data_IF_870918599276
#
_entry.id   IF_870918599276
#
_cell.length_a   1.000
_cell.length_b   1.000
_cell.length_c   1.000
_cell.angle_alpha   90.00
_cell.angle_beta   90.00
_cell.angle_gamma   90.00
#
_symmetry.space_group_name_H-M   'P 1'
#
loop_
_entity.id
_entity.type
_entity.pdbx_description
1 polymer ?
#
# COMPACT_ATOMS: atom_id res chain seq x y z
N UNK A 1 -8.65 -24.50 -3.52
CA UNK A 1 -7.62 -24.43 -2.36
C UNK A 1 -8.02 -23.06 -1.58
N UNK A 2 -7.79 -22.73 -0.58
CA UNK A 2 -8.04 -21.70 0.37
C UNK A 2 -6.64 -21.19 0.25
N UNK A 3 -6.56 -19.62 1.01
CA UNK A 3 -5.65 -18.42 1.21
C UNK A 3 -4.71 -19.71 1.87
N UNK A 4 -5.14 -20.05 3.10
CA UNK A 4 -4.37 -20.75 4.14
C UNK A 4 -3.70 -22.05 3.94
N UNK A 5 -3.91 -22.35 2.86
CA UNK A 5 -3.80 -23.75 2.33
C UNK A 5 -2.37 -23.26 1.13
N UNK A 6 -2.81 -22.52 0.31
CA UNK A 6 -1.55 -21.78 -0.25
C UNK A 6 -0.23 -21.22 0.57
N UNK A 7 -0.75 -20.45 0.85
CA UNK A 7 0.30 -20.04 2.06
C UNK A 7 1.34 -20.84 2.81
N UNK A 8 0.63 -22.12 3.05
CA UNK A 8 1.24 -23.48 3.72
C UNK A 8 1.77 -24.20 2.77
N UNK A 9 1.24 -24.43 1.33
CA UNK A 9 2.08 -25.41 0.75
C UNK A 9 2.93 -24.53 -0.33
N UNK A 10 2.81 -23.28 -0.57
CA UNK A 10 3.90 -22.22 -1.48
C UNK A 10 5.33 -22.31 -1.20
N UNK A 11 6.07 -22.84 -1.78
CA UNK A 11 7.55 -22.88 -1.60
C UNK A 11 8.29 -22.59 -3.23
N UNK A 12 9.45 -22.30 -3.39
CA UNK A 12 10.31 -22.32 -4.22
C UNK A 12 10.80 -23.49 -4.76
N UNK A 13 10.17 -23.87 -6.41
CA UNK A 13 10.38 -24.79 -6.92
C UNK A 13 11.90 -25.04 -7.95
N UNK A 14 12.93 -25.50 -8.06
CA UNK A 14 14.11 -24.94 -9.00
C UNK A 14 13.71 -26.02 -10.40
N UNK A 15 12.94 -27.06 -10.50
CA UNK A 15 12.72 -28.14 -11.69
C UNK A 15 11.51 -28.49 -11.93
N UNK A 16 11.08 -28.38 -13.29
CA UNK A 16 9.74 -28.04 -13.53
C UNK A 16 9.45 -29.39 -14.62
N UNK A 17 8.41 -29.57 -15.37
CA UNK A 17 8.61 -30.59 -16.36
C UNK A 17 8.29 -29.76 -17.46
N UNK A 18 8.38 -30.08 -18.80
CA UNK A 18 8.42 -29.78 -20.01
C UNK A 18 7.33 -29.52 -20.76
N UNK A 19 6.04 -30.10 -19.32
CA UNK A 19 4.72 -29.23 -20.07
C UNK A 19 4.67 -27.76 -20.05
N UNK A 20 3.71 -27.95 -20.90
CA UNK A 20 3.62 -25.88 -21.03
C UNK A 20 2.67 -25.83 -20.36
N UNK A 21 2.47 -24.10 -19.92
CA UNK A 21 1.74 -24.09 -18.62
C UNK A 21 0.13 -23.52 -20.23
N UNK A 22 -1.38 -23.79 -19.55
CA UNK A 22 -1.98 -23.44 -20.41
C UNK A 22 -2.27 -21.66 -20.57
N UNK A 23 -2.53 -21.32 -21.51
CA UNK A 23 -3.25 -20.20 -21.33
C UNK A 23 -4.37 -19.27 -20.55
N UNK A 24 -4.71 -20.39 -20.11
CA UNK A 24 -6.03 -19.79 -19.66
C UNK A 24 -5.00 -19.34 -17.83
N UNK A 25 -4.18 -20.46 -17.60
CA UNK A 25 -3.45 -20.80 -16.37
C UNK A 25 -2.80 -19.54 -15.79
N UNK A 26 -1.85 -19.08 -17.33
CA UNK A 26 -0.98 -18.03 -17.33
C UNK A 26 -2.06 -16.26 -17.25
N UNK A 27 -3.32 -16.24 -17.56
CA UNK A 27 -4.22 -15.62 -17.90
C UNK A 27 -4.85 -14.93 -16.27
N UNK A 28 -4.60 -15.95 -15.23
CA UNK A 28 -5.30 -16.61 -14.38
C UNK A 28 -3.64 -15.59 -13.07
N UNK A 29 -2.91 -16.31 -13.67
CA UNK A 29 -1.70 -15.65 -12.83
C UNK A 29 -1.35 -14.28 -13.03
N UNK A 30 -1.53 -13.83 -14.19
CA UNK A 30 -1.46 -12.30 -14.64
C UNK A 30 -2.46 -11.02 -14.64
N UNK A 31 -3.93 -11.63 -14.07
CA UNK A 31 -4.87 -11.29 -13.11
C UNK A 31 -4.26 -11.41 -12.12
N UNK A 32 -3.97 -12.16 -11.00
CA UNK A 32 -3.49 -12.57 -9.63
C UNK A 32 -2.60 -11.01 -9.31
N UNK A 33 -1.71 -11.06 -10.44
CA UNK A 33 -0.10 -10.30 -10.22
C UNK A 33 -0.88 -8.86 -10.25
N UNK A 34 -2.24 -8.75 -11.57
CA UNK A 34 -2.94 -7.19 -11.81
C UNK A 34 -3.40 -6.92 -9.68
N UNK A 35 -3.99 -7.57 -9.73
CA UNK A 35 -4.81 -7.72 -8.06
C UNK A 35 -4.28 -6.94 -7.01
N UNK A 36 -2.60 -7.12 -7.13
CA UNK A 36 -1.49 -6.93 -6.26
C UNK A 36 -2.14 -4.90 -5.86
N UNK A 37 -1.93 -5.06 -4.56
CA UNK A 37 -1.84 -3.59 -4.03
C UNK A 37 -0.56 -2.60 -4.93
N UNK A 38 -1.04 -1.52 -5.20
CA UNK A 38 -0.05 -0.72 -5.79
C UNK A 38 -0.08 1.08 -4.97
N UNK A 39 1.03 1.44 -4.88
CA UNK A 39 1.64 2.61 -3.75
C UNK A 39 0.77 3.69 -5.35
N UNK A 40 -0.30 4.60 -4.13
CA UNK A 40 -1.06 6.14 -4.93
C UNK A 40 -1.95 5.38 -6.02
N UNK A 41 -2.38 3.55 -6.49
CA UNK A 41 -3.05 3.08 -7.04
C UNK A 41 -2.59 3.85 -8.09
N UNK A 42 -1.12 4.05 -8.81
CA UNK A 42 -0.87 4.52 -9.97
C UNK A 42 -0.37 3.37 -10.70
N UNK A 43 -0.92 3.84 -12.33
CA UNK A 43 -0.48 2.34 -13.17
C UNK A 43 1.12 2.23 -13.10
N UNK A 44 1.86 2.16 -13.13
CA UNK A 44 3.51 1.84 -12.71
C UNK A 44 3.83 0.55 -13.26
N UNK A 45 3.12 -0.46 -12.48
CA UNK A 45 3.16 -1.99 -13.17
C UNK A 45 3.14 -2.66 -14.37
N UNK A 46 4.28 -3.09 -14.93
CA UNK A 46 4.18 -3.82 -16.67
C UNK A 46 4.52 -5.27 -16.01
N UNK A 47 3.45 -6.31 -16.96
CA UNK A 47 3.80 -7.81 -16.78
C UNK A 47 4.39 -7.78 -17.98
N UNK A 48 5.18 -8.78 -18.11
CA UNK A 48 5.72 -9.65 -19.53
C UNK A 48 5.20 -10.83 -19.24
N UNK A 49 4.55 -11.87 -20.00
CA UNK A 49 4.70 -13.43 -19.97
C UNK A 49 5.17 -13.92 -21.16
N UNK A 50 5.94 -14.10 -20.76
CA UNK A 50 7.18 -15.42 -21.62
C UNK A 50 6.61 -16.54 -21.73
N UNK A 51 6.05 -17.00 -22.71
CA UNK A 51 5.84 -19.00 -22.88
C UNK A 51 6.42 -19.12 -24.52
N UNK A 52 6.77 -18.33 -25.53
CA UNK A 52 7.40 -18.97 -26.82
C UNK A 52 8.50 -19.68 -26.28
N UNK A 53 8.79 -20.55 -26.48
CA UNK A 53 10.42 -21.18 -26.56
C UNK A 53 11.41 -20.77 -26.92
N UNK A 54 11.40 -19.84 -27.82
CA UNK A 54 12.76 -19.63 -28.24
C UNK A 54 12.87 -18.26 -27.53
N UNK A 55 12.28 -17.54 -27.26
CA UNK A 55 12.19 -15.93 -26.29
C UNK A 55 12.86 -16.91 -24.64
N UNK A 56 11.91 -17.89 -24.20
CA UNK A 56 12.75 -18.44 -23.09
C UNK A 56 13.54 -19.19 -23.38
N UNK A 57 14.78 -19.52 -24.39
CA UNK A 57 15.62 -20.12 -24.08
C UNK A 57 17.15 -18.63 -23.95
N UNK A 58 16.51 -17.35 -24.74
CA UNK A 58 17.27 -16.43 -24.57
C UNK A 58 16.94 -16.29 -23.36
N UNK A 59 16.17 -15.66 -22.49
CA UNK A 59 15.86 -15.43 -21.00
C UNK A 59 16.71 -16.10 -20.06
N UNK A 60 16.45 -17.28 -20.53
CA UNK A 60 17.69 -18.65 -19.13
C UNK A 60 18.63 -17.70 -19.95
N UNK A 61 19.38 -17.80 -20.99
CA UNK A 61 20.87 -17.49 -21.45
C UNK A 61 21.66 -16.34 -20.74
N UNK A 62 20.24 -14.88 -20.52
CA UNK A 62 20.52 -13.96 -19.61
C UNK A 62 20.41 -13.60 -18.22
N UNK A 63 19.66 -14.94 -17.58
CA UNK A 63 19.58 -15.03 -16.53
C UNK A 63 19.92 -16.63 -15.82
N UNK A 64 21.30 -16.89 -15.60
CA UNK A 64 21.77 -17.94 -15.44
C UNK A 64 21.52 -18.62 -13.96
N UNK A 65 21.44 -19.46 -14.01
CA UNK A 65 21.00 -20.32 -12.44
C UNK A 65 19.86 -20.53 -12.11
N UNK A 66 18.77 -19.91 -11.99
CA UNK A 66 17.48 -19.29 -11.51
C UNK A 66 16.03 -19.77 -12.16
N UNK A 67 16.41 -19.71 -13.48
CA UNK A 67 15.15 -20.03 -14.33
C UNK A 67 14.84 -21.39 -14.60
N UNK A 68 15.77 -22.63 -14.36
CA UNK A 68 15.58 -24.02 -14.44
C UNK A 68 15.01 -24.25 -16.24
N UNK A 69 14.72 -25.28 -15.81
CA UNK A 69 13.57 -25.90 -17.45
C UNK A 69 12.10 -25.01 -17.34
N UNK A 70 12.12 -24.01 -16.68
CA UNK A 70 10.58 -23.86 -16.19
C UNK A 70 10.32 -23.04 -17.84
N UNK A 71 8.60 -23.62 -18.49
CA UNK A 71 8.15 -23.66 -19.95
C UNK A 71 7.64 -22.28 -19.68
N UNK A 72 7.27 -21.00 -18.96
CA UNK A 72 7.11 -19.90 -18.89
C UNK A 72 7.55 -19.10 -17.66
N UNK A 73 7.61 -17.46 -18.05
CA UNK A 73 8.06 -16.71 -16.53
C UNK A 73 7.22 -15.62 -16.70
N UNK A 74 6.70 -14.94 -15.88
CA UNK A 74 6.01 -13.80 -15.33
C UNK A 74 6.65 -12.81 -15.25
N UNK A 75 7.25 -11.46 -16.05
CA UNK A 75 8.16 -10.60 -15.72
C UNK A 75 7.26 -9.30 -14.94
N UNK A 76 7.45 -9.02 -13.75
CA UNK A 76 7.13 -7.78 -12.96
C UNK A 76 8.10 -6.67 -12.95
N UNK A 77 7.63 -6.19 -13.81
CA UNK A 77 8.59 -4.40 -14.34
C UNK A 77 8.02 -3.57 -14.17
N UNK A 78 8.49 -2.69 -13.43
CA UNK A 78 8.24 -0.77 -12.83
C UNK A 78 8.38 -0.07 -14.38
N UNK A 79 7.83 0.49 -14.64
CA UNK A 79 7.45 2.28 -15.35
C UNK A 79 8.08 3.31 -14.18
N UNK A 80 9.89 3.37 -14.35
CA UNK A 80 10.59 3.93 -13.06
C UNK A 80 9.94 5.61 -13.77
N UNK A 81 9.58 6.00 -14.25
CA UNK A 81 9.60 7.56 -15.16
C UNK A 81 8.17 7.86 -14.50
N UNK A 82 6.96 7.11 -15.13
CA UNK A 82 5.73 7.23 -14.27
C UNK A 82 5.92 7.00 -12.38
N UNK A 83 6.55 5.92 -12.19
CA UNK A 83 6.98 6.07 -10.65
C UNK A 83 7.00 7.23 -9.88
N UNK A 84 8.01 7.89 -10.54
CA UNK A 84 8.40 9.26 -10.32
C UNK A 84 7.84 9.96 -10.79
N UNK A 85 7.22 10.57 -12.08
CA UNK A 85 6.18 11.47 -11.65
C UNK A 85 5.09 11.23 -11.09
N UNK A 86 4.67 10.77 -10.87
CA UNK A 86 2.93 10.14 -10.11
C UNK A 86 3.84 10.31 -8.29
N UNK A 87 4.44 9.67 -7.53
CA UNK A 87 4.76 9.03 -6.40
C UNK A 87 6.41 9.83 -5.79
N UNK A 88 7.38 10.63 -7.02
CA UNK A 88 8.30 11.23 -6.76
C UNK A 88 9.34 10.13 -6.66
N UNK A 89 10.78 10.39 -5.77
CA UNK A 89 11.82 9.54 -5.54
C UNK A 89 11.06 8.46 -5.27
N UNK A 90 10.34 8.54 -4.07
CA UNK A 90 9.47 7.21 -3.13
C UNK A 90 8.72 6.22 -3.78
N UNK A 91 7.98 6.96 -4.80
CA UNK A 91 7.73 6.24 -5.82
C UNK A 91 8.26 4.95 -6.43
N UNK A 92 9.65 6.30 -7.33
CA UNK A 92 10.50 4.95 -8.00
C UNK A 92 11.22 3.92 -7.35
N UNK A 93 12.13 4.55 -6.22
CA UNK A 93 13.44 3.62 -5.67
C UNK A 93 12.61 3.01 -4.63
N UNK A 94 11.23 2.83 -3.91
CA UNK A 94 10.50 2.33 -2.49
C UNK A 94 9.79 1.66 -2.99
N UNK A 95 8.46 2.24 -3.41
CA UNK A 95 7.09 1.44 -3.29
C UNK A 95 7.08 1.11 -4.63
N UNK A 96 7.57 1.13 -5.65
CA UNK A 96 7.73 0.01 -7.11
C UNK A 96 8.15 -1.19 -6.16
N UNK A 97 9.22 -1.56 -5.23
CA UNK A 97 10.02 -2.53 -5.20
C UNK A 97 8.36 -3.53 -4.17
N UNK A 98 7.84 -2.71 -3.30
CA UNK A 98 7.23 -3.44 -2.37
C UNK A 98 5.48 -3.93 -3.57
N UNK A 99 5.45 -3.16 -4.68
CA UNK A 99 4.16 -3.55 -5.32
C UNK A 99 4.45 -4.40 -6.11
N UNK A 100 6.34 -4.53 -6.67
CA UNK A 100 6.50 -5.90 -7.49
C UNK A 100 6.69 -7.02 -6.61
N UNK A 101 6.86 -7.06 -5.28
CA UNK A 101 6.95 -7.75 -3.87
C UNK A 101 5.77 -8.69 -3.92
N UNK A 102 4.82 -7.30 -3.84
CA UNK A 102 3.42 -7.82 -3.22
C UNK A 102 2.41 -8.65 -4.86
N UNK A 103 2.97 -8.06 -6.01
CA UNK A 103 1.90 -8.80 -7.38
C UNK A 103 2.81 -10.28 -7.18
N UNK A 104 4.04 -10.49 -7.04
CA UNK A 104 5.11 -11.76 -7.06
C UNK A 104 4.33 -12.69 -6.12
N UNK A 105 3.95 -12.37 -4.93
CA UNK A 105 3.62 -13.19 -3.70
C UNK A 105 2.01 -13.60 -4.17
N UNK A 106 1.41 -12.32 -4.60
CA UNK A 106 -0.23 -13.00 -5.31
C UNK A 106 0.29 -13.91 -6.41
N UNK A 107 0.75 -13.68 -7.45
CA UNK A 107 1.35 -14.53 -8.31
C UNK A 107 1.52 -16.13 -7.99
N UNK A 108 2.67 -16.31 -6.59
CA UNK A 108 3.20 -17.74 -6.19
C UNK A 108 1.56 -18.32 -5.37
N UNK A 109 0.73 -17.74 -4.94
CA UNK A 109 -0.16 -18.15 -4.19
C UNK A 109 -1.13 -18.19 -4.66
N UNK A 110 -1.51 -18.10 -6.01
CA UNK A 110 -2.13 -17.94 -7.00
C UNK A 110 -1.74 -19.50 -7.82
N UNK A 111 -0.99 -19.43 -8.55
CA UNK A 111 -0.13 -21.36 -9.02
C UNK A 111 -0.02 -22.21 -8.06
N UNK A 112 -0.09 -22.30 -6.64
CA UNK A 112 0.22 -23.17 -5.75
C UNK A 112 -1.80 -23.82 -5.91
N UNK A 113 -2.68 -22.70 -6.31
CA UNK A 113 -3.89 -22.86 -6.17
C UNK A 113 -4.46 -23.56 -7.51
N UNK A 114 -3.72 -23.44 -8.68
CA UNK A 114 -3.64 -24.17 -10.11
C UNK A 114 -2.53 -25.21 -10.34
N UNK A 115 -2.21 -25.74 -9.34
CA UNK A 115 -1.39 -26.56 -8.85
C UNK A 115 0.29 -26.34 -9.62
N UNK A 116 0.35 -25.53 -10.02
CA UNK A 116 1.59 -24.97 -10.20
C UNK A 116 2.66 -24.40 -9.95
N UNK A 117 3.75 -24.90 -9.89
CA UNK A 117 5.27 -24.31 -9.32
C UNK A 117 5.93 -23.39 -9.68
N UNK A 118 6.23 -22.25 -8.80
CA UNK A 118 6.76 -21.22 -9.11
C UNK A 118 8.38 -20.94 -8.61
N UNK A 119 8.88 -20.01 -8.90
CA UNK A 119 10.46 -19.51 -8.30
C UNK A 119 10.87 -18.12 -8.76
N UNK A 120 10.99 -17.23 -7.84
CA UNK A 120 11.99 -15.22 -7.85
C UNK A 120 12.61 -15.88 -8.26
N UNK A 121 13.26 -15.05 -9.17
CA UNK A 121 14.59 -14.66 -9.62
C UNK A 121 14.56 -13.11 -9.59
N UNK A 122 15.78 -12.49 -8.98
CA UNK A 122 15.94 -11.09 -9.41
C UNK A 122 17.43 -10.91 -9.69
N UNK A 123 17.79 -12.45 -9.80
CA UNK A 123 19.52 -12.14 -10.07
C UNK A 123 19.84 -12.52 -11.79
N UNK A 124 19.14 -11.53 -12.43
CA UNK A 124 19.36 -10.98 -13.80
C UNK A 124 20.09 -9.75 -13.90
N UNK A 125 20.53 -9.78 -15.38
CA UNK A 125 20.88 -8.43 -16.46
C UNK A 125 19.68 -7.71 -16.64
N UNK A 126 19.66 -6.76 -16.03
CA UNK A 126 18.33 -5.58 -16.58
C UNK A 126 18.22 -5.12 -17.97
N UNK A 127 19.75 -4.85 -18.48
CA UNK A 127 20.08 -4.19 -19.97
C UNK A 127 19.90 -5.61 -20.69
N UNK A 128 20.15 -6.91 -20.67
CA UNK A 128 20.43 -7.55 -21.70
C UNK A 128 18.35 -8.14 -21.40
N UNK A 129 17.44 -8.44 -20.30
CA UNK A 129 17.00 -8.46 -20.23
C UNK A 129 15.72 -7.42 -20.89
N UNK A 130 15.65 -5.57 -20.69
CA UNK A 130 15.55 -5.35 -21.23
C UNK A 130 15.38 -5.29 -23.32
N UNK A 131 16.74 -5.91 -23.48
CA UNK A 131 16.66 -5.77 -24.76
C UNK A 131 16.13 -7.20 -25.58
N UNK A 132 16.12 -8.31 -24.65
CA UNK A 132 15.34 -9.63 -24.89
C UNK A 132 13.99 -9.24 -25.24
N UNK A 133 13.71 -8.54 -24.44
CA UNK A 133 11.80 -8.33 -23.81
C UNK A 133 11.65 -7.35 -24.29
N UNK A 134 12.37 -6.38 -25.23
CA UNK A 134 12.16 -4.82 -25.58
C UNK A 134 11.20 -4.00 -24.75
N UNK A 135 11.81 -4.18 -23.74
CA UNK A 135 11.87 -3.22 -22.42
C UNK A 135 11.95 -1.72 -22.89
N UNK A 136 11.08 -0.79 -22.67
CA UNK A 136 11.92 0.82 -22.91
C UNK A 136 13.44 0.63 -21.68
N UNK A 137 13.57 1.80 -22.36
CA UNK A 137 15.06 2.49 -20.64
C UNK A 137 14.10 2.85 -19.51
N UNK A 138 13.36 3.07 -19.46
CA UNK A 138 12.88 3.88 -17.91
C UNK A 138 11.70 2.64 -17.25
N UNK A 139 11.78 1.44 -18.24
CA UNK A 139 10.94 0.40 -17.50
C UNK A 139 12.18 -0.74 -16.89
N UNK A 140 12.02 -0.99 -15.30
CA UNK A 140 12.90 -1.90 -14.80
C UNK A 140 12.37 -3.18 -14.79
N UNK A 141 12.95 -4.37 -15.14
CA UNK A 141 12.53 -5.40 -14.88
C UNK A 141 12.36 -5.63 -13.39
N UNK A 142 11.59 -5.71 -12.15
CA UNK A 142 12.24 -6.05 -10.69
C UNK A 142 11.80 -7.30 -10.13
N UNK A 143 11.21 -8.17 -11.19
CA UNK A 143 11.10 -9.65 -10.67
C UNK A 143 10.67 -10.62 -11.47
N UNK A 144 11.66 -11.53 -11.89
CA UNK A 144 10.76 -12.84 -12.91
C UNK A 144 10.73 -14.09 -11.86
N UNK A 145 9.28 -14.49 -12.52
CA UNK A 145 8.45 -15.75 -11.52
C UNK A 145 8.53 -16.64 -12.93
N UNK A 146 9.29 -17.63 -12.30
CA UNK A 146 9.41 -18.89 -13.31
C UNK A 146 8.02 -19.80 -13.23
N UNK A 147 7.60 -20.38 -14.12
CA UNK A 147 6.10 -21.05 -14.36
C UNK A 147 6.31 -22.15 -14.93
N UNK A 148 5.59 -23.01 -14.21
CA UNK A 148 5.25 -24.55 -14.62
C UNK A 148 4.90 -25.62 -13.70
N UNK A 149 4.90 -26.67 -13.98
CA UNK A 149 4.37 -27.74 -13.30
C UNK A 149 5.72 -28.08 -12.73
N UNK A 150 5.77 -28.95 -11.35
CA UNK A 150 5.92 -29.28 -10.69
C UNK A 150 6.69 -30.37 -11.47
N UNK A 151 8.34 -30.58 -11.17
CA UNK A 151 9.21 -31.84 -11.88
C UNK A 151 8.57 -32.72 -11.33
N UNK A 152 8.60 -34.50 -11.00
CA UNK A 152 7.97 -35.48 -10.80
C UNK A 152 8.87 -36.25 -8.89
N UNK A 153 10.14 -35.32 -9.03
CA UNK A 153 11.27 -35.63 -7.51
C UNK A 153 10.87 -34.04 -7.46
N UNK A 154 10.20 -33.41 -6.74
CA UNK A 154 10.53 -32.06 -5.95
C UNK A 154 11.63 -31.78 -5.80
N UNK A 155 12.54 -30.59 -5.88
CA UNK A 155 14.22 -30.43 -5.22
C UNK A 155 13.59 -29.98 -3.61
N UNK A 156 14.35 -30.19 -2.37
CA UNK A 156 14.15 -30.02 -1.10
C UNK A 156 13.92 -28.50 -0.72
N UNK A 157 12.58 -28.61 -0.13
CA UNK A 157 11.77 -27.45 0.05
C UNK A 157 13.01 -26.63 1.66
N UNK A 158 13.42 -25.45 1.07
CA UNK A 158 14.09 -24.45 2.13
C UNK A 158 12.98 -24.36 2.90
N UNK A 159 13.67 -24.72 4.87
CA UNK A 159 12.97 -24.58 5.89
C UNK A 159 12.95 -23.28 5.92
N UNK A 160 11.62 -22.21 5.92
CA UNK A 160 11.37 -21.10 6.38
C UNK A 160 12.34 -21.18 7.68
N UNK A 161 13.41 -19.95 8.36
CA UNK A 161 13.35 -19.84 9.71
C UNK A 161 12.33 -19.35 10.73
N UNK A 162 12.01 -19.81 11.68
CA UNK A 162 11.11 -18.78 12.64
C UNK A 162 11.11 -17.40 12.80
N UNK A 163 9.58 -16.85 12.48
CA UNK A 163 9.87 -15.70 12.56
C UNK A 163 10.02 -14.45 13.75
N UNK A 164 11.17 -13.45 13.29
CA UNK A 164 11.63 -12.70 14.74
C UNK A 164 10.62 -11.67 14.91
N UNK A 165 10.03 -12.15 15.69
CA UNK A 165 8.76 -11.07 16.14
C UNK A 165 8.59 -10.15 17.43
N UNK A 166 8.49 -8.80 17.12
CA UNK A 166 8.47 -7.76 18.13
C UNK A 166 7.31 -7.45 18.48
N UNK A 167 6.39 -7.36 20.13
CA UNK A 167 5.36 -6.46 20.06
C UNK A 167 5.31 -5.35 20.77
N UNK A 168 4.61 -4.13 20.04
CA UNK A 168 5.01 -2.37 20.42
C UNK A 168 6.05 -1.65 20.13
N UNK A 169 7.34 -2.47 20.62
CA UNK A 169 8.68 -1.67 20.38
C UNK A 169 9.44 -2.89 19.55
N UNK A 170 10.75 -2.55 18.85
CA UNK A 170 12.05 -2.89 18.61
C UNK A 170 12.65 -3.88 19.95
N UNK A 171 12.89 -5.27 19.95
CA UNK A 171 13.83 -5.72 20.93
C UNK A 171 12.55 -6.60 22.17
N UNK A 172 11.57 -5.85 22.07
CA UNK A 172 10.35 -6.35 22.91
C UNK A 172 9.86 -7.66 22.23
N UNK A 173 10.78 -8.89 22.53
CA UNK A 173 10.08 -10.17 21.72
C UNK A 173 9.10 -10.90 21.91
N UNK A 174 8.11 -11.27 21.27
CA UNK A 174 6.74 -11.80 21.25
C UNK A 174 6.79 -12.93 20.86
N UNK A 175 6.26 -13.86 21.26
CA UNK A 175 5.46 -15.50 20.65
C UNK A 175 4.00 -15.25 20.67
N UNK A 176 3.48 -14.92 19.53
CA UNK A 176 2.49 -15.14 18.95
C UNK A 176 1.54 -16.54 19.18
N UNK A 177 0.85 -16.55 20.35
CA UNK A 177 -0.19 -17.99 20.22
C UNK A 177 -0.50 -18.70 18.48
N UNK A 178 0.22 -19.49 18.35
CA UNK A 178 0.42 -20.41 17.33
C UNK A 178 -1.10 -20.45 16.58
N UNK A 179 -1.25 -19.94 15.07
CA UNK A 179 -2.58 -20.36 15.00
C UNK A 179 -3.33 -21.55 14.81
N UNK A 180 -3.66 -21.49 15.44
CA UNK A 180 -4.89 -23.21 15.40
C UNK A 180 -5.64 -22.55 14.67
N UNK A 181 -5.91 -23.73 13.96
CA UNK A 181 -7.75 -23.78 12.69
C UNK A 181 -8.50 -23.62 13.01
N UNK A 182 -8.90 -22.04 13.65
CA UNK A 182 -10.22 -21.58 14.33
C UNK A 182 -10.30 -20.46 13.67
N UNK A 183 -11.46 -20.38 12.90
CA UNK A 183 -11.82 -18.39 12.41
C UNK A 183 -12.21 -18.21 13.62
N UNK A 184 -11.04 -17.15 13.67
CA UNK A 184 -11.04 -16.05 14.97
C UNK A 184 -12.45 -15.27 15.10
N UNK A 185 -13.29 -15.14 16.28
CA UNK A 185 -14.24 -14.72 16.79
C UNK A 185 -13.89 -12.89 16.62
N UNK A 186 -14.60 -12.27 16.50
CA UNK A 186 -14.24 -10.39 16.38
C UNK A 186 -13.91 -10.29 17.49
N UNK A 187 -12.81 -9.95 17.76
CA UNK A 187 -12.12 -9.21 18.91
C UNK A 187 -12.94 -7.45 19.00
N UNK A 188 -13.92 -7.65 20.09
CA UNK A 188 -14.18 -6.06 20.19
C UNK A 188 -13.38 -4.99 20.52
N UNK A 189 -13.23 -4.14 19.08
CA UNK A 189 -12.46 -2.76 19.38
C UNK A 189 -13.02 -2.27 20.94
N UNK A 190 -11.52 -2.32 21.91
CA UNK A 190 -11.83 -1.52 22.94
C UNK A 190 -11.96 0.55 22.88
N UNK A 191 -13.06 0.73 23.11
CA UNK A 191 -13.64 1.82 22.91
C UNK A 191 -12.80 2.51 23.86
N UNK A 192 -11.74 3.11 23.75
CA UNK A 192 -10.94 4.21 25.08
C UNK A 192 -11.88 5.32 24.64
N UNK A 193 -12.49 6.07 25.74
CA UNK A 193 -13.44 7.45 25.99
C UNK A 193 -12.21 8.33 26.19
N UNK A 194 -10.89 8.14 25.81
CA UNK A 194 -9.95 9.26 26.10
C UNK A 194 -9.43 9.30 24.50
N UNK A 195 -9.12 10.82 24.23
CA UNK A 195 -8.82 10.85 22.85
C UNK A 195 -7.35 11.23 22.98
N UNK A 196 -6.58 11.08 21.92
CA UNK A 196 -4.77 11.48 21.96
C UNK A 196 -4.51 12.25 22.74
N UNK A 197 -3.25 11.76 23.77
CA UNK A 197 -2.34 13.24 24.67
C UNK A 197 -2.36 14.04 23.42
N UNK A 198 -1.88 15.62 24.07
CA UNK A 198 -1.49 16.98 23.44
C UNK A 198 0.35 16.26 22.75
N UNK A 199 1.06 15.38 23.58
CA UNK A 199 2.36 14.44 23.31
C UNK A 199 1.97 13.77 22.08
N UNK A 200 1.11 12.78 22.14
CA UNK A 200 1.06 11.67 21.15
C UNK A 200 -0.12 12.19 19.81
N UNK A 201 -0.32 13.51 19.91
CA UNK A 201 -0.63 14.80 18.38
C UNK A 201 0.71 15.32 18.00
N UNK A 202 1.47 15.83 19.04
CA UNK A 202 2.40 16.42 18.50
C UNK A 202 3.45 15.52 17.59
N UNK A 203 3.27 14.42 18.64
CA UNK A 203 4.87 13.23 17.92
C UNK A 203 3.79 12.69 16.50
N UNK A 204 2.59 13.08 16.10
CA UNK A 204 2.21 12.74 14.82
C UNK A 204 2.04 13.21 13.89
N UNK A 205 1.71 14.35 14.42
CA UNK A 205 2.23 15.81 13.28
C UNK A 205 3.99 16.01 13.12
N UNK A 206 4.90 16.05 14.13
CA UNK A 206 6.09 16.02 13.76
C UNK A 206 6.71 14.81 12.76
N UNK A 207 6.50 13.63 13.19
CA UNK A 207 6.54 12.38 12.09
C UNK A 207 5.72 12.65 10.75
N UNK A 208 4.96 13.15 10.96
CA UNK A 208 3.62 13.64 9.29
C UNK A 208 4.58 14.73 8.84
N UNK A 209 5.06 15.90 9.46
CA UNK A 209 6.05 16.57 8.57
C UNK A 209 6.96 16.28 7.84
N UNK A 210 7.91 15.36 8.66
CA UNK A 210 9.33 14.61 8.05
C UNK A 210 8.29 14.05 6.61
N UNK A 211 7.37 13.07 6.93
CA UNK A 211 6.84 12.10 5.87
C UNK A 211 6.82 12.49 4.29
N UNK A 212 5.92 13.86 4.45
CA UNK A 212 5.87 14.85 3.63
C UNK A 212 6.72 15.41 2.33
N UNK A 213 8.11 15.11 3.02
CA UNK A 213 9.23 15.55 2.66
C UNK A 213 9.53 14.32 0.65
N UNK A 214 9.00 13.51 1.22
CA UNK A 214 9.54 12.07 0.89
C UNK A 214 8.34 11.30 0.22
N UNK A 215 6.79 11.78 0.42
CA UNK A 215 5.51 10.91 0.19
C UNK A 215 4.88 11.72 -0.96
N UNK A 216 4.21 10.81 -1.66
CA UNK A 216 3.23 11.93 -2.66
C UNK A 216 3.27 13.03 -2.08
N UNK A 217 2.68 14.11 -2.83
CA UNK A 217 2.26 15.01 -2.22
C UNK A 217 0.42 15.25 -1.98
N UNK A 218 0.00 14.23 -2.43
CA UNK A 218 -1.04 13.88 -1.90
C UNK A 218 -1.56 13.72 -0.39
N UNK A 219 -0.66 12.92 0.16
CA UNK A 219 -0.95 12.16 1.65
C UNK A 219 -0.30 13.46 2.39
N UNK A 220 -0.33 14.29 2.17
CA UNK A 220 0.89 15.72 3.09
C UNK A 220 -0.67 16.23 3.69
N UNK A 221 -1.74 16.74 3.05
CA UNK A 221 -3.15 17.05 3.22
C UNK A 221 -3.90 16.30 4.01
N UNK A 222 -4.01 14.82 3.47
CA UNK A 222 -4.39 13.62 4.36
C UNK A 222 -4.26 13.84 5.63
N UNK A 223 -2.97 13.69 5.94
CA UNK A 223 -1.91 13.59 7.02
C UNK A 223 -2.14 15.12 8.27
N UNK A 224 -2.68 16.28 7.62
CA UNK A 224 -2.90 17.25 8.08
C UNK A 224 -4.16 17.63 8.84
N UNK A 225 -5.08 17.15 8.48
CA UNK A 225 -6.70 16.78 8.35
C UNK A 225 -6.59 15.43 9.35
N UNK A 226 -6.30 14.48 9.10
CA UNK A 226 -6.17 13.49 9.83
C UNK A 226 -5.62 13.72 11.58
N UNK A 227 -4.47 14.77 11.57
CA UNK A 227 -4.01 15.64 12.97
C UNK A 227 -5.04 17.01 13.46
N UNK A 228 -6.00 16.94 12.34
CA UNK A 228 -6.95 17.91 13.02
C UNK A 228 -8.20 16.83 13.58
N UNK A 229 -8.74 15.66 13.30
CA UNK A 229 -9.52 15.26 13.60
C UNK A 229 -8.81 14.69 15.22
N UNK A 230 -7.63 14.38 15.14
CA UNK A 230 -6.80 13.73 16.07
C UNK A 230 -6.96 14.94 17.41
N UNK A 231 -6.82 16.10 17.04
CA UNK A 231 -6.87 17.03 18.23
C UNK A 231 -8.09 17.52 18.69
N UNK A 232 -8.67 17.12 17.74
CA UNK A 232 -10.56 17.76 18.16
C UNK A 232 -11.22 16.34 18.84
N UNK A 233 -10.45 15.52 19.49
CA UNK A 233 -10.65 13.92 20.05
C UNK A 233 -11.03 14.82 21.83
N UNK A 234 -12.33 14.48 22.15
CA UNK A 234 -12.41 14.57 23.75
C UNK A 234 -13.12 16.46 23.62
N UNK A 235 -13.15 17.26 22.53
CA UNK A 235 -14.11 18.38 22.44
C UNK A 235 -15.07 18.51 22.90
N UNK A 236 -15.84 17.57 23.24
CA UNK A 236 -17.39 17.83 23.58
C UNK A 236 -17.79 18.67 24.48
N UNK A 237 -17.24 19.82 24.60
CA UNK A 237 -17.86 20.83 24.90
C UNK A 237 -17.99 21.96 24.16
N UNK A 238 -17.57 21.71 22.77
CA UNK A 238 -17.49 22.80 22.17
C UNK A 238 -18.24 22.12 20.95
N UNK A 239 -19.21 22.55 20.56
CA UNK A 239 -20.38 22.02 19.52
C UNK A 239 -20.04 21.78 18.25
N UNK A 240 -19.09 23.18 17.64
CA UNK A 240 -18.97 23.60 16.29
C UNK A 240 -17.51 22.58 16.07
N UNK A 241 -16.69 22.16 16.66
CA UNK A 241 -15.55 21.37 17.16
C UNK A 241 -16.03 19.95 16.78
N UNK A 242 -17.05 19.59 17.65
CA UNK A 242 -17.91 18.52 17.74
C UNK A 242 -18.39 17.78 16.11
N UNK A 243 -18.77 18.96 15.37
CA UNK A 243 -19.49 18.77 14.39
C UNK A 243 -18.02 18.62 13.12
N UNK A 244 -17.07 19.49 13.04
CA UNK A 244 -16.00 19.30 12.67
C UNK A 244 -15.17 18.00 12.62
N UNK A 245 -15.24 17.52 13.19
CA UNK A 245 -14.49 16.30 14.00
C UNK A 245 -15.20 15.30 13.45
N UNK A 246 -16.92 14.88 13.37
CA UNK A 246 -17.45 14.12 12.94
C UNK A 246 -17.41 14.22 10.93
N UNK A 247 -17.16 16.11 10.61
CA UNK A 247 -17.41 15.65 9.28
C UNK A 247 -15.97 15.15 8.60
N UNK A 248 -14.67 15.96 9.27
CA UNK A 248 -13.54 15.21 9.00
C UNK A 248 -14.00 13.61 8.66
N UNK A 249 -14.05 12.85 9.70
CA UNK A 249 -14.36 11.77 9.88
C UNK A 249 -14.75 10.49 8.86
N UNK A 250 -15.67 11.39 8.54
CA UNK A 250 -16.50 11.07 7.04
C UNK A 250 -15.73 11.17 5.92
N UNK A 251 -15.37 12.24 6.03
CA UNK A 251 -14.58 12.85 4.48
C UNK A 251 -13.29 12.39 4.00
N UNK A 252 -12.20 12.47 5.06
CA UNK A 252 -10.55 12.12 4.60
C UNK A 252 -10.20 11.63 3.91
N UNK A 253 -10.70 10.01 3.79
CA UNK A 253 -10.31 9.26 2.85
C UNK A 253 -10.79 8.81 1.17
N UNK A 254 -11.59 10.44 1.47
CA UNK A 254 -11.86 11.02 0.16
C UNK A 254 -10.69 11.12 -1.11
N UNK A 255 -10.09 11.74 -0.36
CA UNK A 255 -8.61 12.03 -1.21
C UNK A 255 -7.89 10.76 -1.90
N UNK A 256 -8.61 9.52 -1.69
CA UNK A 256 -8.39 8.21 -2.13
C UNK A 256 -8.84 7.82 -3.20
N UNK A 257 -9.93 8.62 -3.43
CA UNK A 257 -10.94 8.24 -4.53
C UNK A 257 -11.56 9.26 -5.61
N UNK A 258 -11.06 10.45 -5.01
CA UNK A 258 -11.42 11.54 -5.70
C UNK A 258 -10.87 13.08 -5.20
N UNK A 259 -9.83 13.63 -6.16
CA UNK A 259 -8.99 14.43 -5.78
C UNK A 259 -9.10 15.88 -6.10
N UNK A 260 -10.18 16.38 -6.58
CA UNK A 260 -11.09 17.22 -7.31
C UNK A 260 -11.89 17.64 -6.28
N UNK A 261 -12.39 16.79 -5.75
CA UNK A 261 -14.22 16.51 -4.56
C UNK A 261 -13.21 16.86 -3.57
N UNK A 262 -12.17 16.03 -3.07
CA UNK A 262 -11.22 16.43 -1.68
C UNK A 262 -10.81 17.48 -1.57
N UNK A 263 -10.48 18.15 -3.02
CA UNK A 263 -9.64 19.99 -2.55
C UNK A 263 -11.00 20.43 -2.78
N UNK A 264 -11.91 20.68 -3.15
CA UNK A 264 -13.69 21.17 -2.65
C UNK A 264 -14.27 21.11 -1.44
N UNK A 265 -13.49 19.93 -1.00
CA UNK A 265 -14.88 19.37 0.57
C UNK A 265 -13.24 20.79 1.42
N UNK A 266 -12.05 20.39 1.12
CA UNK A 266 -11.35 21.10 2.00
C UNK A 266 -11.56 22.61 1.92
N UNK A 267 -11.54 23.39 0.64
CA UNK A 267 -12.06 24.63 0.59
C UNK A 267 -13.60 25.00 1.42
N UNK A 268 -14.47 24.01 1.45
CA UNK A 268 -15.63 24.16 2.21
C UNK A 268 -14.98 24.03 3.70
N UNK A 269 -14.52 23.05 3.85
CA UNK A 269 -14.05 22.89 5.57
C UNK A 269 -13.49 24.27 6.25
N UNK A 270 -12.44 24.86 5.20
CA UNK A 270 -11.74 26.25 5.65
C UNK A 270 -13.13 27.03 5.68
N UNK A 271 -13.91 27.25 4.57
CA UNK A 271 -14.93 28.28 4.67
C UNK A 271 -15.50 28.11 6.56
N UNK A 272 -15.90 27.26 6.72
CA UNK A 272 -16.55 26.78 8.18
C UNK A 272 -15.64 27.37 9.18
N UNK A 273 -14.62 27.17 9.50
CA UNK A 273 -13.70 27.51 10.21
C UNK A 273 -13.59 29.09 9.93
N UNK A 274 -13.59 29.39 9.27
CA UNK A 274 -13.11 30.83 8.68
C UNK A 274 -14.56 31.83 9.26
N UNK A 275 -15.75 31.62 9.15
CA UNK A 275 -16.94 32.01 9.50
C UNK A 275 -16.64 31.78 11.07
N UNK A 276 -16.58 30.69 11.62
CA UNK A 276 -16.70 30.30 13.05
C UNK A 276 -15.79 31.48 13.74
N UNK A 277 -14.23 31.14 13.01
CA UNK A 277 -13.39 32.43 13.71
C UNK A 277 -14.15 33.79 13.47
N UNK A 278 -14.60 34.01 12.37
CA UNK A 278 -15.42 35.44 12.29
C UNK A 278 -16.55 35.91 13.80
N UNK A 279 -17.66 34.53 13.63
CA UNK A 279 -18.14 34.85 15.11
C UNK A 279 -17.64 34.68 16.41
N UNK A 280 -16.36 33.83 16.92
CA UNK A 280 -15.58 33.78 17.71
C UNK A 280 -14.95 35.29 17.99
N UNK A 281 -14.28 35.87 17.06
CA UNK A 281 -13.89 36.88 16.94
C UNK A 281 -14.78 38.44 17.08
N UNK A 282 -15.81 38.30 17.03
CA UNK A 282 -16.68 39.27 16.81
C UNK A 282 -16.60 40.37 17.99
N UNK A 283 -16.33 41.70 18.03
CA UNK A 283 -16.46 42.22 19.33
C UNK A 283 -17.48 42.75 19.95
N UNK A 284 -17.37 42.31 21.60
CA UNK A 284 -18.53 42.34 22.20
C UNK A 284 -19.15 43.40 22.46
N UNK A 285 -20.75 43.04 21.95
CA UNK A 285 -21.77 44.03 21.49
C UNK A 285 -22.12 45.16 22.98
N UNK A 286 -21.42 46.28 23.51
CA UNK A 286 -21.47 47.16 24.55
C UNK A 286 -23.06 48.12 24.08
N UNK A 287 -23.94 47.43 24.60
CA UNK A 287 -25.04 48.68 24.64
C UNK A 287 -24.73 49.77 24.99
N UNK A 288 -24.90 50.58 24.30
CA UNK A 288 -25.10 52.15 24.50
C UNK A 288 -25.56 52.92 26.01
N UNK A 289 -24.92 53.09 26.76
CA UNK A 289 -25.28 53.56 27.91
C UNK A 289 -26.94 54.72 27.60
N UNK A 290 -27.59 54.65 28.32
CA UNK A 290 -29.44 55.25 28.26
C UNK A 290 -28.56 56.91 27.93
N UNK A 291 -28.66 57.66 27.23
CA UNK A 291 -28.97 58.79 27.09
C UNK A 291 -29.54 59.17 28.52
N UNK A 292 -29.04 60.03 29.41
CA UNK A 292 -29.38 61.23 30.49
C UNK A 292 -30.00 61.95 29.45
N UNK A 293 -31.51 62.11 29.43
CA UNK A 293 -32.33 62.87 29.53
C UNK A 293 -32.07 64.15 30.38
N UNK A 294 -32.15 65.16 29.98
CA UNK A 294 -32.11 66.12 31.08
C UNK A 294 -33.37 66.97 31.09
N UNK A 295 -34.03 67.28 32.28
CA UNK A 295 -34.95 67.99 32.26
C UNK A 295 -34.96 68.31 34.23
N UNK A 296 -34.10 69.26 34.43
CA UNK A 296 -34.95 70.50 35.30
C UNK A 296 -35.22 69.88 36.35
N UNK A 297 -35.38 70.10 38.01
CA UNK A 297 -35.30 71.45 38.63
C UNK A 297 -34.64 71.40 39.85
#
# INVERSE_FOLDING_TARGET
>A
MDVTESIRRRRFHRSFTDEPVDEEALAQLVWAAGRAPMGGNELVRRIVVVADPAVMRTVRQVTPSFLANAPAVLVICTDLERAEASMGIQGRDVLSLVDAGAAAENVALAAVALGLATCFVRSSNDVALQEVLGLPSGVRPDILIAVGHPAATPSPAMKNPPAVVYRDRFGSAWSPPTASSEPRKTVPVRGGTDGPTPFETALYLVASARDCLDEPLIYGPFRMIEGVSRMLEGQASDGFLTEMKAAIDREKYSVMADRASFARWLDDLLRDFAAEAGRRNAPAFKPAAPAIDGEKR
#
